data_IF_771532492559
#
_entry.id   IF_771532492559
#
_cell.length_a   1.000
_cell.length_b   1.000
_cell.length_c   1.000
_cell.angle_alpha   90.00
_cell.angle_beta   90.00
_cell.angle_gamma   90.00
#
_symmetry.space_group_name_H-M   'P 1'
#
loop_
_entity.id
_entity.type
_entity.pdbx_description
1 polymer ?
#
# COMPACT_ATOMS: atom_id res chain seq x y z
N UNK A 1 12.23 -23.31 41.94
CA UNK A 1 11.16 -22.05 42.16
C UNK A 1 10.46 -22.17 40.49
N UNK A 2 11.57 -22.01 39.68
CA UNK A 2 11.19 -21.75 37.94
C UNK A 2 9.95 -22.95 37.27
N UNK A 3 10.32 -23.96 38.12
CA UNK A 3 9.68 -25.18 37.74
C UNK A 3 7.55 -24.93 38.26
N UNK A 4 7.55 -24.72 39.45
CA UNK A 4 6.49 -24.20 40.10
C UNK A 4 5.68 -23.02 39.20
N UNK A 5 6.78 -22.15 38.77
CA UNK A 5 6.10 -20.98 38.29
C UNK A 5 5.66 -20.87 36.74
N UNK A 6 5.94 -21.91 36.05
CA UNK A 6 5.97 -22.54 34.78
C UNK A 6 4.87 -23.21 34.71
N UNK A 7 4.89 -24.43 35.72
CA UNK A 7 3.72 -25.70 35.81
C UNK A 7 2.34 -24.50 36.63
N UNK A 8 2.52 -23.14 36.95
CA UNK A 8 1.35 -22.61 37.21
C UNK A 8 0.79 -21.51 35.83
N UNK A 9 1.93 -21.05 35.33
CA UNK A 9 1.74 -20.48 34.57
C UNK A 9 0.99 -20.94 33.24
N UNK A 10 1.24 -22.36 32.66
CA UNK A 10 0.18 -23.45 32.07
C UNK A 10 -0.43 -23.69 32.25
N UNK A 11 -1.17 -23.52 33.88
CA UNK A 11 -2.50 -24.42 34.00
C UNK A 11 -3.28 -22.94 33.79
N UNK A 12 -2.70 -21.69 34.06
CA UNK A 12 -3.25 -20.60 33.58
C UNK A 12 -4.06 -20.29 32.02
N UNK A 13 -2.73 -21.29 31.20
CA UNK A 13 -3.15 -21.03 29.94
C UNK A 13 -4.01 -21.79 29.17
N UNK A 14 -4.60 -22.95 30.22
CA UNK A 14 -5.28 -23.79 29.40
C UNK A 14 -7.11 -23.00 29.95
N UNK A 15 -7.88 -23.48 28.71
CA UNK A 15 -9.20 -22.53 28.76
C UNK A 15 -9.91 -22.63 30.11
N UNK A 16 -9.77 -23.87 30.74
CA UNK A 16 -10.77 -24.10 31.86
C UNK A 16 -10.19 -23.17 32.91
N UNK A 17 -9.34 -23.70 33.42
CA UNK A 17 -8.34 -23.29 34.97
C UNK A 17 -8.03 -21.49 34.87
N UNK A 18 -8.09 -21.13 33.70
CA UNK A 18 -7.86 -19.48 32.72
C UNK A 18 -9.53 -19.22 33.33
N UNK A 19 -10.07 -19.52 32.38
CA UNK A 19 -11.85 -18.82 32.47
C UNK A 19 -12.47 -19.05 33.88
N UNK A 20 -12.06 -20.05 34.78
CA UNK A 20 -12.80 -20.17 36.14
C UNK A 20 -11.39 -19.09 36.88
N UNK A 21 -10.44 -18.68 36.77
CA UNK A 21 -9.56 -18.10 37.77
C UNK A 21 -10.20 -16.40 37.23
N UNK A 22 -10.38 -15.85 35.98
CA UNK A 22 -11.05 -15.00 35.83
C UNK A 22 -12.16 -15.27 36.48
N UNK A 23 -13.32 -16.40 36.10
CA UNK A 23 -15.04 -16.12 36.46
C UNK A 23 -14.63 -15.52 38.05
N UNK A 24 -13.56 -16.53 38.81
CA UNK A 24 -13.30 -15.73 40.43
C UNK A 24 -13.52 -14.74 40.98
N UNK A 25 -12.38 -13.36 39.96
CA UNK A 25 -12.26 -12.10 40.08
C UNK A 25 -13.23 -11.47 39.84
N UNK A 26 -13.72 -11.94 38.55
CA UNK A 26 -15.25 -11.07 37.97
C UNK A 26 -16.30 -11.15 39.05
N UNK A 27 -16.55 -12.16 39.35
CA UNK A 27 -17.60 -12.81 40.58
C UNK A 27 -17.84 -12.02 41.59
N UNK A 28 -16.05 -12.08 42.58
CA UNK A 28 -16.26 -12.00 43.54
C UNK A 28 -15.49 -10.54 43.62
N UNK A 29 -15.51 -9.82 42.92
CA UNK A 29 -14.83 -8.41 42.45
C UNK A 29 -15.59 -6.90 43.65
N UNK A 30 -16.63 -7.80 44.14
CA UNK A 30 -16.83 -6.85 45.47
C UNK A 30 -16.39 -6.76 46.74
N UNK A 31 -16.12 -8.02 47.04
CA UNK A 31 -15.90 -8.53 47.83
C UNK A 31 -14.33 -7.94 47.93
N UNK A 32 -13.59 -8.33 46.87
CA UNK A 32 -11.82 -8.22 46.56
C UNK A 32 -11.82 -7.04 46.89
N UNK A 33 -12.97 -5.63 45.91
CA UNK A 33 -12.61 -4.58 46.26
C UNK A 33 -12.82 -3.88 47.64
N UNK A 34 -13.69 -4.43 48.90
CA UNK A 34 -13.98 -4.20 50.19
C UNK A 34 -13.18 -4.24 51.28
N UNK A 35 -11.80 -5.38 50.41
CA UNK A 35 -10.72 -6.18 51.60
C UNK A 35 -9.75 -5.02 51.10
N UNK A 36 -9.66 -4.12 49.50
CA UNK A 36 -9.40 -2.87 49.60
C UNK A 36 -8.91 -2.03 49.70
N UNK A 37 -10.70 -1.29 50.17
CA UNK A 37 -10.93 -0.14 49.84
C UNK A 37 -10.99 0.11 51.70
N UNK A 38 -11.59 -0.63 52.64
CA UNK A 38 -12.34 -0.82 53.84
C UNK A 38 -11.25 -0.55 54.73
N UNK A 39 -11.54 1.07 55.48
CA UNK A 39 -10.65 1.63 55.92
C UNK A 39 -10.79 1.09 57.42
N UNK A 40 -9.78 0.11 58.22
CA UNK A 40 -10.50 -0.53 59.47
C UNK A 40 -9.04 -1.59 59.44
N UNK A 41 -9.47 -1.77 61.04
CA UNK A 41 -8.56 -2.99 61.26
C UNK A 41 -8.63 -4.53 60.50
N UNK A 42 -7.54 -5.36 60.19
CA UNK A 42 -7.55 -6.23 59.28
C UNK A 42 -9.08 -7.24 59.41
N UNK A 43 -9.77 -7.29 60.65
CA UNK A 43 -10.54 -8.37 61.33
C UNK A 43 -12.03 -7.30 60.65
N UNK A 44 -12.57 -6.24 60.44
CA UNK A 44 -13.19 -5.56 60.01
C UNK A 44 -12.83 -5.49 58.47
N UNK A 45 -12.33 -5.39 58.06
CA UNK A 45 -12.25 -6.15 56.30
C UNK A 45 -12.73 -7.67 55.59
N UNK A 46 -12.09 -8.29 56.89
CA UNK A 46 -12.57 -9.34 56.27
C UNK A 46 -13.82 -9.72 56.78
N UNK A 47 -14.79 -8.91 57.93
CA UNK A 47 -16.31 -9.44 58.34
C UNK A 47 -16.89 -8.44 57.20
N UNK A 48 -16.47 -7.34 56.44
CA UNK A 48 -16.78 -6.94 55.49
C UNK A 48 -16.99 -7.53 54.37
N UNK A 49 -16.48 -8.73 54.03
CA UNK A 49 -15.81 -9.55 53.10
C UNK A 49 -16.62 -10.61 53.06
N UNK A 50 -16.63 -11.27 54.12
CA UNK A 50 -17.85 -12.44 54.61
C UNK A 50 -19.10 -12.08 54.47
N UNK A 51 -19.27 -10.96 54.52
CA UNK A 51 -20.58 -10.40 54.29
C UNK A 51 -21.25 -10.29 53.24
N UNK A 52 -20.25 -10.15 52.22
CA UNK A 52 -20.63 -10.30 50.39
C UNK A 52 -20.50 -11.67 49.92
N UNK A 53 -19.57 -12.47 50.64
CA UNK A 53 -18.94 -13.88 49.93
C UNK A 53 -19.40 -15.14 50.64
N UNK A 54 -19.94 -16.16 49.59
CA UNK A 54 -20.20 -17.35 50.29
C UNK A 54 -19.19 -18.63 49.97
N UNK A 55 -19.24 -19.90 50.51
CA UNK A 55 -18.50 -20.73 50.15
C UNK A 55 -18.66 -21.09 48.31
N UNK A 56 -19.95 -20.59 47.63
CA UNK A 56 -20.50 -20.97 46.58
C UNK A 56 -20.00 -19.96 45.67
N UNK A 57 -19.60 -18.35 45.90
CA UNK A 57 -19.77 -17.60 45.09
C UNK A 57 -17.84 -17.85 44.72
N UNK A 58 -17.69 -17.87 46.14
CA UNK A 58 -15.85 -17.99 46.15
C UNK A 58 -15.65 -19.61 45.28
N UNK A 59 -16.00 -20.51 44.99
CA UNK A 59 -15.48 -21.83 44.75
C UNK A 59 -16.43 -22.56 43.54
N UNK A 60 -17.59 -22.68 43.94
CA UNK A 60 -18.42 -23.71 42.73
C UNK A 60 -18.80 -22.82 41.52
N UNK A 61 -18.99 -21.04 41.70
CA UNK A 61 -20.16 -20.63 40.70
C UNK A 61 -18.84 -20.44 39.68
N UNK A 62 -17.45 -20.21 40.62
CA UNK A 62 -16.56 -19.74 39.20
C UNK A 62 -16.08 -20.58 38.77
N UNK A 63 -15.64 -22.08 39.15
CA UNK A 63 -15.52 -23.39 38.49
C UNK A 63 -16.69 -23.99 37.44
N UNK A 64 -17.90 -23.31 38.06
CA UNK A 64 -19.15 -23.46 37.44
C UNK A 64 -18.94 -22.90 35.60
N UNK A 65 -19.31 -21.73 36.23
CA UNK A 65 -18.89 -20.75 34.95
C UNK A 65 -17.96 -21.06 34.16
N UNK A 66 -16.54 -21.30 34.67
CA UNK A 66 -14.93 -21.29 33.64
C UNK A 66 -16.04 -22.57 32.82
N UNK A 67 -16.24 -23.93 32.79
CA UNK A 67 -16.72 -25.13 32.71
C UNK A 67 -17.55 -24.91 31.23
N UNK A 68 -18.63 -23.91 31.59
CA UNK A 68 -19.53 -23.46 30.71
C UNK A 68 -19.27 -22.74 29.67
N UNK A 69 -18.12 -21.42 29.85
CA UNK A 69 -17.29 -20.70 29.08
C UNK A 69 -16.34 -21.53 28.42
N UNK A 70 -15.64 -22.76 28.86
CA UNK A 70 -14.92 -23.59 27.80
C UNK A 70 -15.79 -24.59 27.46
N UNK A 71 -16.58 -25.09 27.45
CA UNK A 71 -17.74 -25.59 26.68
C UNK A 71 -18.46 -24.65 25.68
N UNK A 72 -18.62 -23.92 25.09
CA UNK A 72 -19.02 -22.72 24.92
C UNK A 72 -18.42 -21.88 24.16
N UNK A 73 -16.74 -22.24 24.41
CA UNK A 73 -15.95 -21.30 23.37
C UNK A 73 -15.73 -21.65 21.76
N UNK A 74 -15.45 -23.44 21.96
CA UNK A 74 -15.30 -24.05 20.49
C UNK A 74 -16.75 -23.78 19.78
N UNK A 75 -18.32 -24.14 20.71
CA UNK A 75 -18.90 -23.36 19.57
C UNK A 75 -19.38 -22.15 19.43
N UNK A 76 -19.03 -20.93 19.93
CA UNK A 76 -18.43 -19.53 19.44
C UNK A 76 -17.82 -19.21 17.92
N UNK A 77 -16.16 -20.26 18.32
CA UNK A 77 -15.70 -20.39 17.40
C UNK A 77 -15.64 -20.82 16.33
N UNK A 78 -16.57 -22.17 16.24
CA UNK A 78 -17.56 -22.98 14.98
C UNK A 78 -18.32 -21.87 14.55
N UNK A 79 -19.32 -20.98 15.75
CA UNK A 79 -20.04 -20.08 14.58
C UNK A 79 -19.42 -18.78 14.17
N UNK A 80 -18.41 -18.24 14.55
CA UNK A 80 -17.33 -17.14 13.93
C UNK A 80 -17.31 -17.88 12.62
N UNK A 81 -16.53 -18.88 13.04
CA UNK A 81 -16.19 -19.62 11.06
C UNK A 81 -16.76 -19.69 9.82
N UNK A 82 -18.07 -20.36 10.78
CA UNK A 82 -19.25 -20.57 9.96
C UNK A 82 -19.53 -18.87 8.78
N UNK A 83 -19.82 -17.84 9.77
CA UNK A 83 -20.25 -16.03 9.40
C UNK A 83 -18.50 -15.99 8.62
N UNK A 84 -17.50 -16.34 9.11
CA UNK A 84 -16.67 -15.75 8.28
C UNK A 84 -16.07 -16.44 7.19
N UNK A 85 -16.22 -17.54 7.02
CA UNK A 85 -16.53 -18.17 5.65
C UNK A 85 -16.80 -17.84 4.57
N UNK A 86 -17.84 -16.86 4.51
CA UNK A 86 -18.18 -16.73 2.92
C UNK A 86 -17.27 -14.93 2.90
N UNK A 87 -17.08 -14.40 3.82
CA UNK A 87 -16.52 -13.35 3.41
C UNK A 87 -14.43 -13.39 3.61
N UNK A 88 -13.98 -14.13 3.91
CA UNK A 88 -13.14 -15.05 3.38
C UNK A 88 -12.70 -15.29 2.26
N UNK A 89 -13.54 -16.36 1.55
CA UNK A 89 -13.63 -16.68 0.68
C UNK A 89 -13.88 -15.45 -0.94
N UNK A 90 -14.75 -14.54 -0.31
CA UNK A 90 -14.59 -13.16 -1.29
C UNK A 90 -13.18 -12.55 -1.28
N UNK A 91 -12.71 -12.49 -0.13
CA UNK A 91 -11.74 -11.90 -0.14
C UNK A 91 -10.64 -12.91 -0.71
N UNK A 92 -10.28 -14.19 -0.94
CA UNK A 92 -9.43 -14.82 -1.52
C UNK A 92 -9.56 -15.07 -3.50
N UNK A 93 -11.04 -14.90 -3.38
CA UNK A 93 -11.16 -14.72 -4.58
C UNK A 93 -10.91 -12.94 -5.29
N UNK A 94 -10.90 -12.38 -4.53
CA UNK A 94 -10.89 -10.92 -4.92
C UNK A 94 -9.19 -10.88 -4.84
N UNK A 95 -8.20 -11.12 -4.51
CA UNK A 95 -7.06 -11.34 -4.34
C UNK A 95 -6.56 -12.69 -5.62
N UNK A 96 -7.40 -13.67 -5.94
CA UNK A 96 -6.95 -14.19 -7.16
C UNK A 96 -7.31 -13.89 -8.88
N UNK A 97 -8.19 -12.99 -8.48
CA UNK A 97 -8.74 -12.21 -9.63
C UNK A 97 -7.41 -11.12 -9.85
N UNK A 98 -6.97 -10.45 -8.91
CA UNK A 98 -5.96 -9.30 -8.70
C UNK A 98 -4.70 -9.60 -9.16
N UNK A 99 -4.06 -11.13 -8.91
CA UNK A 99 -3.42 -11.73 -9.46
C UNK A 99 -3.22 -12.50 -10.69
N UNK A 100 -4.15 -12.89 -10.97
CA UNK A 100 -4.96 -13.17 -12.64
C UNK A 100 -4.58 -12.27 -13.81
N UNK A 101 -5.58 -11.00 -13.21
CA UNK A 101 -4.93 -9.89 -14.22
C UNK A 101 -3.70 -9.21 -14.16
N UNK A 102 -3.01 -9.49 -13.26
CA UNK A 102 -1.76 -8.96 -13.71
C UNK A 102 -0.78 -10.28 -14.20
N UNK A 103 -0.80 -11.58 -14.33
CA UNK A 103 -0.10 -12.55 -14.77
C UNK A 103 -0.39 -12.10 -16.04
N UNK A 104 -1.92 -12.26 -16.64
CA UNK A 104 -2.25 -11.82 -17.35
C UNK A 104 -1.62 -10.29 -18.83
N UNK A 105 -1.47 -9.38 -18.11
CA UNK A 105 -0.91 -8.10 -18.55
C UNK A 105 0.49 -8.31 -18.78
N UNK A 106 1.07 -9.12 -17.77
CA UNK A 106 2.58 -9.47 -17.70
C UNK A 106 2.78 -10.53 -19.12
N UNK A 107 2.01 -11.32 -19.23
CA UNK A 107 2.01 -12.48 -20.82
C UNK A 107 1.88 -11.18 -21.63
N UNK A 108 1.11 -10.28 -22.03
CA UNK A 108 0.68 -9.71 -23.07
C UNK A 108 1.71 -8.49 -23.69
N UNK A 109 2.50 -8.33 -22.11
CA UNK A 109 3.64 -6.96 -22.35
C UNK A 109 4.69 -7.94 -22.99
N UNK A 110 4.94 -9.38 -22.17
CA UNK A 110 5.72 -10.35 -22.91
C UNK A 110 5.70 -11.00 -24.39
N UNK A 111 4.16 -11.03 -24.69
CA UNK A 111 4.51 -11.36 -25.93
C UNK A 111 4.70 -9.99 -27.03
N UNK A 112 3.61 -8.98 -26.54
CA UNK A 112 4.49 -7.07 -27.01
C UNK A 112 6.34 -7.08 -27.23
N UNK A 113 6.73 -7.47 -26.42
CA UNK A 113 8.49 -7.30 -26.56
C UNK A 113 8.62 -8.77 -27.99
N UNK A 114 8.62 -9.80 -27.45
CA UNK A 114 8.87 -10.93 -28.00
C UNK A 114 8.37 -10.50 -29.78
N UNK A 115 7.23 -9.66 -30.18
CA UNK A 115 6.71 -9.73 -31.26
C UNK A 115 7.92 -8.30 -31.73
N UNK A 116 7.96 -7.71 -30.79
CA UNK A 116 9.59 -6.54 -31.27
C UNK A 116 10.51 -6.79 -31.74
N UNK A 117 10.59 -8.27 -30.94
CA UNK A 117 12.35 -8.57 -31.02
C UNK A 117 12.14 -9.60 -32.54
N UNK A 118 10.98 -10.28 -32.59
CA UNK A 118 11.08 -10.91 -33.99
C UNK A 118 11.23 -10.02 -35.07
N UNK A 119 10.79 -8.96 -35.31
CA UNK A 119 10.08 -7.86 -36.05
C UNK A 119 11.57 -6.94 -36.35
N UNK A 120 12.43 -6.98 -35.16
CA UNK A 120 14.29 -6.65 -35.27
C UNK A 120 14.82 -7.70 -35.87
N UNK A 121 14.79 -8.43 -35.46
CA UNK A 121 15.68 -9.73 -35.79
C UNK A 121 15.11 -10.04 -37.42
N UNK A 122 13.63 -10.03 -37.82
CA UNK A 122 13.89 -9.89 -39.10
C UNK A 122 13.83 -8.56 -40.42
N UNK A 123 14.04 -7.23 -39.25
CA UNK A 123 14.37 -6.64 -40.36
C UNK A 123 16.44 -6.81 -40.74
N UNK A 124 16.89 -7.26 -39.40
CA UNK A 124 18.42 -7.12 -39.43
C UNK A 124 19.06 -8.80 -40.45
N UNK A 125 18.08 -9.48 -40.69
CA UNK A 125 18.29 -10.52 -42.04
C UNK A 125 17.71 -9.89 -43.33
N UNK A 126 16.98 -8.78 -43.60
CA UNK A 126 16.54 -8.22 -43.75
C UNK A 126 17.60 -7.28 -44.73
N UNK A 127 18.06 -6.73 -43.76
CA UNK A 127 19.50 -5.88 -44.32
C UNK A 127 20.56 -6.60 -44.48
N UNK A 128 20.51 -8.16 -43.98
CA UNK A 128 21.75 -8.57 -44.37
C UNK A 128 21.82 -9.41 -45.74
N UNK A 129 20.94 -9.90 -46.10
CA UNK A 129 20.74 -9.86 -47.70
C UNK A 129 20.63 -9.11 -48.46
N UNK A 130 20.21 -7.76 -48.42
CA UNK A 130 19.98 -6.62 -49.56
C UNK A 130 21.90 -6.30 -49.20
N UNK A 131 22.73 -6.17 -48.89
CA UNK A 131 23.59 -6.03 -48.62
C UNK A 131 24.75 -7.47 -49.23
N UNK A 132 24.32 -8.48 -49.43
CA UNK A 132 24.63 -9.99 -50.22
C UNK A 132 24.35 -9.51 -51.34
N UNK A 133 23.03 -9.18 -51.84
CA UNK A 133 22.32 -8.56 -53.46
C UNK A 133 23.29 -7.67 -53.95
N UNK A 134 23.79 -6.53 -53.40
CA UNK A 134 24.78 -5.16 -53.59
C UNK A 134 25.45 -6.07 -53.61
N UNK A 135 26.43 -6.51 -53.16
CA UNK A 135 27.63 -7.68 -53.43
C UNK A 135 27.91 -7.98 -54.75
N UNK A 136 26.92 -8.75 -54.92
CA UNK A 136 26.59 -9.43 -56.04
C UNK A 136 26.43 -8.80 -57.54
N UNK A 137 26.43 -7.86 -57.60
CA UNK A 137 25.98 -6.54 -58.59
C UNK A 137 27.53 -6.90 -59.35
N UNK A 138 27.36 -7.04 -60.56
CA UNK A 138 28.12 -6.94 -61.68
C UNK A 138 28.87 -5.70 -62.36
N UNK A 139 27.95 -5.02 -62.29
CA UNK A 139 28.55 -3.59 -63.08
C UNK A 139 29.39 -2.69 -62.05
N UNK A 140 30.63 -2.09 -61.89
CA UNK A 140 30.86 -1.33 -60.45
C UNK A 140 30.50 -0.30 -60.55
N UNK A 141 30.32 0.28 -61.90
CA UNK A 141 29.85 1.69 -61.87
C UNK A 141 28.57 1.82 -61.17
N UNK A 142 27.62 0.81 -61.59
CA UNK A 142 26.17 0.86 -60.87
C UNK A 142 26.02 0.50 -59.69
N UNK A 143 26.75 0.10 -59.24
CA UNK A 143 27.41 -1.06 -58.24
C UNK A 143 27.78 0.31 -56.70
N UNK A 144 28.49 1.28 -56.90
CA UNK A 144 29.34 1.99 -56.57
C UNK A 144 28.26 3.17 -56.22
N UNK A 145 27.38 3.88 -57.12
CA UNK A 145 26.13 4.81 -57.36
C UNK A 145 25.02 4.04 -56.07
N UNK A 146 24.77 3.13 -56.18
CA UNK A 146 23.79 2.07 -55.36
C UNK A 146 24.29 2.38 -54.09
N UNK A 147 25.60 1.52 -53.72
CA UNK A 147 25.83 1.73 -52.50
C UNK A 147 26.10 3.02 -51.58
N UNK A 148 26.54 4.57 -52.48
CA UNK A 148 26.69 6.05 -51.97
C UNK A 148 25.00 6.28 -51.55
N UNK A 149 23.98 5.43 -52.63
CA UNK A 149 22.52 6.36 -52.22
C UNK A 149 22.03 5.40 -50.92
N UNK A 150 22.27 4.02 -51.00
CA UNK A 150 21.93 3.30 -49.80
C UNK A 150 22.58 4.12 -48.64
N UNK A 151 23.78 4.19 -48.43
CA UNK A 151 24.59 4.89 -47.34
C UNK A 151 24.00 6.06 -46.66
N UNK A 152 23.79 7.05 -48.11
CA UNK A 152 22.87 8.32 -47.52
C UNK A 152 21.79 8.12 -47.07
N UNK A 153 20.76 7.11 -47.27
CA UNK A 153 19.18 6.97 -47.42
C UNK A 153 19.89 6.27 -45.57
N UNK A 154 20.56 5.24 -45.31
CA UNK A 154 20.53 4.66 -43.82
C UNK A 154 20.68 6.06 -42.72
N UNK A 155 21.97 6.90 -43.26
CA UNK A 155 22.23 7.63 -42.34
C UNK A 155 20.86 8.65 -42.08
N UNK A 156 20.14 8.96 -43.06
CA UNK A 156 18.98 9.99 -43.00
C UNK A 156 18.10 9.09 -42.17
N UNK A 157 17.97 7.77 -41.98
CA UNK A 157 17.17 6.80 -41.38
C UNK A 157 17.55 7.19 -39.77
N UNK A 158 18.87 6.60 -39.66
CA UNK A 158 19.72 6.61 -38.51
C UNK A 158 19.34 8.42 -37.86
N UNK A 159 20.19 9.32 -38.24
CA UNK A 159 19.15 10.32 -38.08
C UNK A 159 17.79 10.29 -37.59
N UNK A 160 16.77 9.92 -38.09
CA UNK A 160 15.35 10.52 -37.97
C UNK A 160 15.29 9.71 -36.43
N UNK A 161 15.54 8.35 -36.48
CA UNK A 161 15.69 7.60 -35.57
C UNK A 161 16.07 7.36 -34.16
N UNK A 162 17.23 8.42 -34.47
CA UNK A 162 17.56 9.18 -32.97
C UNK A 162 16.97 10.15 -32.44
N UNK A 163 16.48 10.64 -33.85
CA UNK A 163 15.46 12.15 -33.46
C UNK A 163 14.27 12.01 -32.75
N UNK A 164 13.78 11.11 -33.48
CA UNK A 164 12.62 10.20 -32.97
C UNK A 164 12.76 9.41 -31.59
N UNK A 165 13.93 9.11 -31.16
CA UNK A 165 14.23 8.54 -29.81
C UNK A 165 14.64 9.29 -29.13
N UNK A 166 15.01 10.21 -29.42
CA UNK A 166 15.32 11.66 -28.36
C UNK A 166 13.72 12.22 -27.88
N UNK A 167 13.12 12.37 -28.83
CA UNK A 167 11.59 12.71 -28.34
C UNK A 167 10.71 12.00 -27.41
N UNK A 168 11.14 10.41 -27.56
CA UNK A 168 10.60 9.47 -26.96
C UNK A 168 11.07 9.54 -25.19
N UNK A 169 12.80 10.10 -25.36
CA UNK A 169 13.51 10.15 -24.10
C UNK A 169 13.29 11.73 -23.48
N UNK A 170 12.90 12.43 -24.63
CA UNK A 170 12.23 14.13 -24.30
C UNK A 170 11.24 13.95 -22.84
N UNK A 171 11.60 12.54 -21.94
CA UNK A 171 10.86 12.82 -20.60
C UNK A 171 12.24 13.73 -19.46
N UNK A 172 12.90 14.55 -19.83
CA UNK A 172 13.26 15.60 -19.88
C UNK A 172 12.42 16.70 -19.45
N UNK A 173 12.17 17.18 -18.20
CA UNK A 173 10.85 18.40 -18.12
C UNK A 173 11.87 19.77 -18.35
N UNK A 174 11.71 20.24 -19.30
CA UNK A 174 12.11 21.71 -19.80
C UNK A 174 10.81 22.63 -19.61
N UNK A 175 10.33 23.03 -18.51
CA UNK A 175 9.50 23.98 -18.53
C UNK A 175 8.21 23.46 -18.60
N UNK A 176 7.95 22.45 -17.28
CA UNK A 176 6.48 22.72 -17.24
C UNK A 176 5.93 24.53 -16.87
N UNK A 177 5.00 24.58 -17.78
CA UNK A 177 4.16 25.79 -17.06
C UNK A 177 3.41 25.45 -16.00
N UNK A 178 4.26 25.35 -14.46
CA UNK A 178 3.18 25.04 -13.72
C UNK A 178 2.97 26.71 -12.99
N UNK A 179 1.48 26.10 -12.24
CA UNK A 179 0.90 27.49 -11.71
C UNK A 179 1.86 27.71 -10.17
N UNK A 180 2.11 28.95 -9.67
CA UNK A 180 2.56 28.98 -8.75
C UNK A 180 2.59 28.11 -7.35
N UNK A 181 0.94 27.35 -7.43
CA UNK A 181 0.35 26.79 -6.29
C UNK A 181 1.10 25.24 -6.66
N UNK A 182 1.29 24.97 -7.85
CA UNK A 182 1.71 23.66 -7.98
C UNK A 182 3.07 23.62 -7.44
N UNK A 183 3.83 24.68 -7.76
CA UNK A 183 5.05 24.61 -7.72
C UNK A 183 5.53 24.60 -6.31
N UNK A 184 4.81 25.39 -5.70
CA UNK A 184 4.30 25.04 -3.61
C UNK A 184 4.31 23.77 -3.47
N UNK A 185 3.15 23.34 -3.69
CA UNK A 185 2.85 21.80 -3.54
C UNK A 185 4.02 20.75 -3.80
N UNK A 186 4.67 20.71 -4.86
CA UNK A 186 6.00 19.47 -4.87
C UNK A 186 6.76 19.93 -4.36
N UNK A 187 7.52 21.20 -4.34
CA UNK A 187 8.56 21.52 -3.51
C UNK A 187 8.20 21.04 -1.93
N UNK A 188 7.06 21.58 -1.34
CA UNK A 188 6.20 20.99 0.10
C UNK A 188 6.67 19.18 0.38
N UNK A 189 6.01 18.84 -0.53
CA UNK A 189 6.39 17.08 -0.89
C UNK A 189 7.32 16.99 -0.88
N UNK A 190 8.53 17.16 -1.80
CA UNK A 190 9.47 16.68 -2.11
C UNK A 190 10.78 16.58 -0.79
N UNK A 191 10.36 17.91 -0.17
CA UNK A 191 10.86 17.98 1.49
C UNK A 191 10.45 16.61 2.01
N UNK A 192 9.44 15.93 1.80
CA UNK A 192 8.69 15.22 2.96
C UNK A 192 10.29 13.70 2.33
N UNK A 193 10.29 12.68 3.53
CA UNK A 193 10.92 10.84 2.25
C UNK A 193 10.35 10.57 1.92
N UNK A 194 9.04 10.85 1.71
CA UNK A 194 7.86 9.93 0.59
C UNK A 194 7.39 10.74 -0.16
N UNK A 195 7.20 11.89 -0.32
CA UNK A 195 6.80 12.62 -1.29
C UNK A 195 5.39 12.69 -1.61
N UNK A 196 4.63 13.12 -0.43
CA UNK A 196 3.69 12.24 0.24
C UNK A 196 2.85 13.50 0.04
N UNK A 197 1.63 13.59 -0.27
CA UNK A 197 0.88 14.93 -0.78
C UNK A 197 -1.27 14.07 0.06
N UNK A 198 -1.92 14.81 0.81
CA UNK A 198 -2.94 14.57 1.81
C UNK A 198 -3.60 15.46 1.41
N UNK A 199 -5.04 14.81 0.84
CA UNK A 199 -6.38 15.71 0.78
C UNK A 199 -7.39 15.59 1.34
N UNK A 200 -7.49 15.50 3.04
CA UNK A 200 -8.73 14.79 3.58
C UNK A 200 -10.28 15.14 2.94
N UNK A 201 -10.89 14.28 2.91
CA UNK A 201 -12.56 14.42 2.37
C UNK A 201 -12.92 14.66 3.64
N UNK A 202 -12.77 15.15 4.74
CA UNK A 202 -13.62 15.54 5.89
C UNK A 202 -14.08 16.98 5.75
N UNK A 203 -15.85 16.84 6.38
CA UNK A 203 -16.56 18.14 5.69
C UNK A 203 -15.94 19.11 6.75
N UNK A 204 -15.75 19.11 7.38
CA UNK A 204 -14.86 20.61 8.67
C UNK A 204 -13.62 20.68 8.12
N UNK A 205 -12.79 20.12 7.24
CA UNK A 205 -11.34 19.95 7.22
C UNK A 205 -10.77 20.19 5.62
N UNK A 206 -10.80 21.20 4.78
CA UNK A 206 -10.52 22.00 3.78
C UNK A 206 -9.33 22.49 3.64
N UNK A 207 -8.11 21.44 3.93
CA UNK A 207 -6.79 21.93 3.48
C UNK A 207 -6.01 20.88 2.27
N UNK A 208 -5.06 21.14 2.18
CA UNK A 208 -3.95 19.93 1.09
C UNK A 208 -2.54 20.32 2.13
N UNK A 209 -2.20 19.01 2.17
CA UNK A 209 -0.82 18.81 3.42
C UNK A 209 0.08 18.59 2.65
N UNK A 210 1.41 19.23 2.26
CA UNK A 210 2.58 18.16 1.61
C UNK A 210 3.90 18.30 2.55
N UNK A 211 4.21 17.32 3.05
CA UNK A 211 5.09 17.21 4.19
C UNK A 211 4.58 17.97 5.21
N UNK A 212 5.42 19.09 5.74
CA UNK A 212 5.59 19.47 6.57
C UNK A 212 4.27 20.86 6.93
N UNK A 213 4.03 21.59 5.60
CA UNK A 213 3.09 22.63 5.57
C UNK A 213 1.48 22.06 4.62
N UNK A 214 0.88 23.04 5.41
CA UNK A 214 -0.78 22.83 4.69
C UNK A 214 -0.70 24.34 3.86
N UNK A 215 -1.61 23.67 3.03
CA UNK A 215 -2.28 24.95 1.68
C UNK A 215 -3.85 24.95 1.94
N UNK A 216 -4.16 25.94 1.64
CA UNK A 216 -5.67 26.34 1.01
C UNK A 216 -6.74 26.16 2.51
N UNK A 217 -6.03 26.58 4.09
CA UNK A 217 -6.36 25.90 5.18
C UNK A 217 -7.33 27.50 5.25
N UNK A 218 -6.97 28.55 4.82
CA UNK A 218 -7.63 29.94 5.01
C UNK A 218 -8.63 30.26 4.57
N UNK A 219 -9.25 29.62 3.71
CA UNK A 219 -10.95 30.02 2.56
C UNK A 219 -11.17 29.52 1.28
N UNK A 220 -12.16 29.50 1.37
CA UNK A 220 -12.76 28.21 0.50
C UNK A 220 -11.72 28.76 -1.13
N UNK A 221 -11.61 29.84 -1.15
CA UNK A 221 -11.43 30.46 -2.67
C UNK A 221 -9.51 29.94 -3.27
N UNK A 222 -9.22 30.04 -1.63
CA UNK A 222 -7.40 29.39 -1.89
C UNK A 222 -7.28 27.92 -2.17
N UNK A 223 -8.13 27.35 -1.41
CA UNK A 223 -8.57 25.70 -1.20
C UNK A 223 -8.70 25.52 -2.78
N UNK A 224 -9.50 26.30 -3.78
CA UNK A 224 -9.84 25.78 -5.03
C UNK A 224 -8.53 25.66 -5.94
N UNK A 225 -7.66 27.03 -5.68
CA UNK A 225 -6.44 27.04 -6.42
C UNK A 225 -5.76 25.92 -5.97
N UNK A 226 -5.86 25.61 -5.03
CA UNK A 226 -4.28 24.38 -4.49
C UNK A 226 -5.23 23.39 -4.87
N UNK A 227 -6.54 22.73 -4.70
CA UNK A 227 -6.99 21.54 -5.29
C UNK A 227 -6.73 21.87 -7.22
N UNK A 228 -6.92 22.46 -8.16
CA UNK A 228 -7.36 22.58 -9.27
C UNK A 228 -5.43 22.63 -9.65
N UNK A 229 -4.76 23.13 -8.70
CA UNK A 229 -2.94 22.69 -8.96
C UNK A 229 -3.03 21.13 -8.99
N UNK A 230 -3.21 20.69 -7.54
CA UNK A 230 -3.38 19.06 -7.49
C UNK A 230 -3.50 18.51 -8.98
N UNK A 231 -5.12 18.85 -8.72
CA UNK A 231 -5.63 17.91 -10.31
C UNK A 231 -4.72 18.41 -11.51
N UNK A 232 -3.98 19.40 -12.12
CA UNK A 232 -3.41 19.67 -12.67
C UNK A 232 -1.97 18.64 -12.80
N UNK A 233 -1.61 18.64 -11.52
CA UNK A 233 -0.05 17.57 -10.96
C UNK A 233 -0.34 16.06 -10.94
N UNK A 234 -1.58 15.80 -11.05
CA UNK A 234 -2.10 14.30 -11.09
C UNK A 234 -2.24 13.97 -12.55
N UNK A 235 -3.05 15.33 -13.44
CA UNK A 235 -3.06 15.50 -15.22
C UNK A 235 -1.84 14.85 -15.81
N UNK A 236 -0.81 15.62 -15.48
CA UNK A 236 0.73 15.75 -15.99
C UNK A 236 1.52 14.79 -15.22
N UNK A 237 1.11 13.54 -14.93
CA UNK A 237 1.90 12.31 -14.08
C UNK A 237 2.55 12.67 -13.23
N UNK A 238 3.02 13.90 -12.72
CA UNK A 238 4.19 14.11 -11.87
C UNK A 238 3.46 13.67 -10.35
N UNK A 239 2.39 13.78 -9.75
CA UNK A 239 1.81 12.79 -8.72
C UNK A 239 0.66 11.91 -9.21
N UNK A 240 0.71 10.61 -8.58
CA UNK A 240 -0.03 9.16 -8.48
C UNK A 240 -1.07 9.70 -7.31
N UNK A 241 -2.05 8.90 -6.98
CA UNK A 241 -3.60 8.71 -6.24
C UNK A 241 -2.70 7.35 -5.69
N UNK A 242 -2.37 7.35 -4.31
CA UNK A 242 -2.48 6.11 -3.60
C UNK A 242 -3.51 5.68 -2.77
N UNK A 243 -4.47 4.15 -3.44
CA UNK A 243 -5.49 3.95 -2.54
C UNK A 243 -6.85 4.40 -3.55
N UNK A 244 -8.14 4.02 -3.14
CA UNK A 244 -9.07 4.15 -3.67
C UNK A 244 -9.85 5.96 -3.51
N UNK A 245 -9.59 6.01 -2.34
CA UNK A 245 -10.58 6.98 -1.69
C UNK A 245 -9.81 8.46 -2.13
N UNK A 246 -8.94 8.56 -3.37
CA UNK A 246 -8.32 10.00 -3.62
C UNK A 246 -7.93 10.97 -2.66
N UNK A 247 -7.50 10.25 -1.28
CA UNK A 247 -6.81 11.18 -0.35
C UNK A 247 -5.75 11.16 -0.05
N UNK A 248 -4.63 10.49 -0.65
CA UNK A 248 -3.12 10.22 -0.22
C UNK A 248 -2.99 10.29 -2.02
N UNK A 249 -1.98 10.76 -2.03
CA UNK A 249 -1.19 10.92 -2.95
C UNK A 249 0.68 11.06 -3.05
N UNK A 250 1.32 10.82 -4.30
CA UNK A 250 2.58 10.37 -3.95
C UNK A 250 3.30 11.20 -5.02
N UNK A 251 4.51 11.64 -4.73
CA UNK A 251 5.30 12.14 -6.47
C UNK A 251 6.14 10.67 -7.48
N UNK A 252 5.34 10.85 -8.37
CA UNK A 252 5.97 10.27 -9.00
C UNK A 252 7.49 10.37 -9.49
N UNK A 253 8.40 9.50 -10.03
CA UNK A 253 9.44 9.49 -10.87
C UNK A 253 9.96 10.66 -11.41
N UNK A 254 9.03 11.42 -12.42
CA UNK A 254 8.44 12.71 -12.79
C UNK A 254 8.52 13.91 -12.29
N UNK A 255 7.84 13.76 -10.55
CA UNK A 255 7.40 15.11 -10.24
C UNK A 255 8.42 15.59 -9.34
N UNK A 256 9.67 13.78 -8.74
CA UNK A 256 10.94 14.29 -7.80
C UNK A 256 11.89 14.84 -9.18
N UNK A 257 11.62 14.42 -10.18
CA UNK A 257 12.90 15.67 -10.97
C UNK A 257 12.63 16.52 -11.25
N UNK A 258 10.99 16.77 -11.43
CA UNK A 258 10.70 18.32 -11.59
C UNK A 258 10.87 19.31 -10.41
N UNK A 259 10.71 18.22 -8.82
CA UNK A 259 11.36 19.03 -7.75
C UNK A 259 12.44 19.35 -7.63
N UNK A 260 13.57 18.86 -8.04
CA UNK A 260 15.04 18.75 -8.21
C UNK A 260 15.62 19.65 -9.01
N UNK A 261 14.60 20.08 -10.27
CA UNK A 261 14.84 20.99 -11.30
C UNK A 261 14.66 22.83 -10.77
N UNK A 262 13.73 22.53 -9.77
CA UNK A 262 12.75 23.74 -9.18
C UNK A 262 13.28 24.05 -7.87
N UNK A 263 14.22 23.29 -7.01
CA UNK A 263 15.11 23.70 -5.72
C UNK A 263 16.32 24.90 -5.99
#
# INVERSE_FOLDING_TARGET
MKDVIDAVSSRIKTPYFGYAILAFFALNWRGIFLLAVTHGSPQERLEAFDSVTNQYTLLALPLLVGAVVAASTTWVQYVFGLISRKPAGLIDNLYLEAEHKKTIRQAELEQSRSHLFAVKEKELIDRAKRDEEVAGIEDDAAKEKLAVQLENLRRERDQLSAQLKDQSTAGKPSAYNLSKEAIEIIKAAAKSKNGTIIKPRSIGERSIQAGEKSFGSENSREFARYDAALDYLIKQSLVKSLGAKGEVFELTSNGWQVADALS
#
